data_IF_355410443586
#
_entry.id   IF_355410443586
#
_cell.length_a   1.000
_cell.length_b   1.000
_cell.length_c   1.000
_cell.angle_alpha   90.00
_cell.angle_beta   90.00
_cell.angle_gamma   90.00
#
_symmetry.space_group_name_H-M   'P 1'
#
loop_
_entity.id
_entity.type
_entity.pdbx_description
1 polymer ?
#
# COMPACT_ATOMS: atom_id res chain seq x y z
N UNK A 1 3.14 14.59 -19.88
CA UNK A 1 1.96 14.46 -19.37
C UNK A 1 1.07 15.94 -19.46
N UNK A 2 0.07 16.35 -19.62
CA UNK A 2 -0.41 17.84 -19.91
C UNK A 2 -0.73 17.56 -18.44
N UNK A 3 -0.28 19.08 -17.84
CA UNK A 3 -0.92 19.73 -16.45
C UNK A 3 -2.26 19.76 -16.34
N UNK A 4 -3.07 19.21 -15.26
CA UNK A 4 -4.70 19.81 -14.98
C UNK A 4 -4.87 20.44 -14.01
N UNK A 5 -5.63 21.24 -13.46
CA UNK A 5 -6.34 21.53 -12.40
C UNK A 5 -7.28 20.93 -11.36
N UNK A 6 -7.02 20.77 -10.68
CA UNK A 6 -8.09 20.68 -9.38
C UNK A 6 -8.52 21.66 -8.43
N UNK A 7 -9.83 21.82 -8.14
CA UNK A 7 -10.28 22.62 -7.28
C UNK A 7 -10.44 22.03 -5.60
N UNK A 8 -9.65 22.20 -5.06
CA UNK A 8 -9.74 22.39 -3.86
C UNK A 8 -9.75 24.02 -2.62
N UNK A 9 -10.45 23.80 -1.52
CA UNK A 9 -10.71 24.98 -0.45
C UNK A 9 -9.26 25.61 -0.46
N UNK A 10 -8.78 26.67 0.27
CA UNK A 10 -7.70 27.80 0.21
C UNK A 10 -6.96 27.14 1.02
N UNK A 11 -7.71 26.25 2.61
CA UNK A 11 -6.56 26.23 3.44
C UNK A 11 -6.36 24.71 3.08
N UNK A 12 -6.68 23.65 2.49
CA UNK A 12 -6.32 22.48 1.71
C UNK A 12 -4.84 22.83 1.00
N UNK A 13 -5.15 23.75 -0.07
CA UNK A 13 -4.20 24.21 -0.91
C UNK A 13 -2.85 24.63 0.15
N UNK A 14 -2.64 25.60 1.14
CA UNK A 14 -1.58 26.52 1.54
C UNK A 14 -0.87 25.37 2.32
N UNK A 15 -2.10 23.96 3.23
CA UNK A 15 -1.57 22.73 4.08
C UNK A 15 -0.27 22.20 2.55
N UNK A 16 -0.67 22.02 1.39
CA UNK A 16 0.14 21.42 0.63
C UNK A 16 1.30 22.27 0.41
N UNK A 17 1.30 23.75 0.07
CA UNK A 17 2.55 24.13 -0.13
C UNK A 17 2.82 24.34 0.99
N UNK A 18 2.79 24.28 2.08
CA UNK A 18 3.48 24.46 3.52
C UNK A 18 4.55 23.09 3.44
N UNK A 19 4.12 22.39 3.05
CA UNK A 19 5.02 20.61 3.47
C UNK A 19 5.11 20.50 2.12
N UNK A 20 5.07 21.03 0.72
CA UNK A 20 6.09 21.18 -0.20
C UNK A 20 7.00 21.74 -0.22
N UNK A 21 7.20 22.95 0.46
CA UNK A 21 8.13 23.71 0.59
C UNK A 21 9.16 23.53 2.04
N UNK A 22 8.40 22.82 3.15
CA UNK A 22 9.18 22.30 4.12
C UNK A 22 9.90 21.38 3.11
N UNK A 23 9.71 20.63 2.34
CA UNK A 23 9.98 19.15 1.71
C UNK A 23 10.82 19.68 0.74
N UNK A 24 11.19 21.20 0.70
CA UNK A 24 12.05 21.81 -0.72
C UNK A 24 11.83 21.37 -2.35
N UNK A 25 10.57 21.07 -2.24
CA UNK A 25 10.04 20.39 -3.54
C UNK A 25 8.72 21.72 -4.11
N UNK A 26 8.37 21.34 -5.20
CA UNK A 26 7.17 21.79 -5.57
C UNK A 26 6.04 21.60 -5.25
N UNK A 27 4.76 22.12 -5.08
CA UNK A 27 3.51 21.16 -5.13
C UNK A 27 3.40 20.58 -6.09
N UNK A 28 3.51 20.35 -7.89
CA UNK A 28 3.51 19.67 -8.09
C UNK A 28 3.90 18.21 -8.02
N UNK A 29 5.20 18.74 -7.88
CA UNK A 29 6.59 17.60 -7.24
C UNK A 29 5.94 16.72 -6.13
N UNK A 30 5.33 17.02 -4.98
CA UNK A 30 5.25 16.56 -3.28
C UNK A 30 3.50 16.04 -4.02
N UNK A 31 2.23 16.23 -4.97
CA UNK A 31 1.37 15.87 -5.14
C UNK A 31 1.53 14.37 -5.97
N UNK A 32 2.23 14.48 -6.80
CA UNK A 32 2.66 13.45 -7.54
C UNK A 32 3.67 12.21 -6.98
N UNK A 33 4.39 12.32 -6.35
CA UNK A 33 4.81 11.58 -5.14
C UNK A 33 3.78 10.87 -4.21
N UNK A 34 2.83 11.83 -3.54
CA UNK A 34 1.91 11.57 -2.22
C UNK A 34 0.55 10.61 -3.05
N UNK A 35 0.56 10.70 -4.40
CA UNK A 35 -0.13 10.04 -5.50
C UNK A 35 0.37 8.57 -5.67
N UNK A 36 1.29 8.63 -6.02
CA UNK A 36 2.26 7.40 -6.31
C UNK A 36 2.23 6.41 -4.78
N UNK A 37 2.60 6.97 -3.58
CA UNK A 37 2.77 6.41 -2.38
C UNK A 37 1.32 5.78 -1.67
N UNK A 38 0.03 6.97 -2.37
CA UNK A 38 -1.26 6.17 -2.05
C UNK A 38 -1.59 5.40 -2.45
N UNK A 39 -1.37 5.32 -3.86
CA UNK A 39 -1.38 3.66 -4.95
C UNK A 39 -0.98 2.99 -4.35
N UNK A 40 0.45 2.79 -3.94
CA UNK A 40 1.19 1.77 -3.09
C UNK A 40 0.37 0.98 -1.97
N UNK A 41 -0.36 2.24 -0.88
CA UNK A 41 -0.93 1.19 0.12
C UNK A 41 -1.82 1.00 -0.58
N UNK A 42 -2.56 1.20 -1.55
CA UNK A 42 -3.88 0.89 -1.76
C UNK A 42 -3.97 -0.42 -2.36
N UNK A 43 -2.98 -0.77 -3.26
CA UNK A 43 -2.47 -1.90 -3.49
C UNK A 43 -1.73 -2.76 -2.44
N UNK A 44 -1.20 -2.00 -1.56
CA UNK A 44 -1.01 -3.42 -0.34
C UNK A 44 -1.64 -3.56 0.01
N UNK A 45 -3.47 -3.03 0.34
CA UNK A 45 -3.98 -2.94 1.15
C UNK A 45 -4.86 -4.08 0.47
N UNK A 46 -5.42 -4.48 -0.60
CA UNK A 46 -5.64 -5.05 -1.43
C UNK A 46 -5.15 -6.40 -1.53
N UNK A 47 -3.54 -6.72 -2.09
CA UNK A 47 -2.65 -7.71 -1.62
C UNK A 47 -3.22 -8.51 -0.56
N UNK A 48 -3.13 -7.55 0.23
CA UNK A 48 -3.35 -8.02 1.89
C UNK A 48 -4.33 -8.76 2.45
N UNK A 49 -5.47 -8.13 2.08
CA UNK A 49 -6.68 -8.28 2.15
C UNK A 49 -6.83 -9.96 1.05
N UNK A 50 -6.79 -10.23 -0.06
CA UNK A 50 -7.09 -11.06 -0.79
C UNK A 50 -5.74 -12.69 -0.23
N UNK A 51 -5.04 -12.04 0.53
CA UNK A 51 -3.86 -12.79 1.02
C UNK A 51 -4.55 -13.88 2.20
N UNK A 52 -5.06 -12.94 2.82
CA UNK A 52 -5.96 -13.33 4.34
C UNK A 52 -7.28 -14.34 3.84
N UNK A 53 -7.31 -13.73 3.18
CA UNK A 53 -9.05 -13.91 2.23
C UNK A 53 -8.70 -15.89 1.79
N UNK A 54 -7.14 -16.32 1.07
CA UNK A 54 -6.49 -17.38 0.34
C UNK A 54 -6.13 -17.95 1.84
N UNK A 55 -5.82 -17.98 2.37
CA UNK A 55 -5.33 -18.62 3.94
C UNK A 55 -6.25 -18.82 4.79
N UNK A 56 -7.46 -18.15 4.84
CA UNK A 56 -8.65 -18.53 5.23
C UNK A 56 -9.43 -19.45 5.25
N UNK A 57 -8.95 -19.97 3.81
CA UNK A 57 -9.93 -21.17 3.12
C UNK A 57 -9.45 -22.28 3.75
N UNK A 58 -10.08 -23.05 4.31
CA UNK A 58 -10.26 -24.38 4.72
C UNK A 58 -9.58 -25.43 3.53
N UNK A 59 -8.18 -26.32 4.14
CA UNK A 59 -7.49 -27.41 3.35
C UNK A 59 -6.14 -26.27 2.57
N UNK A 60 -6.44 -25.00 2.98
CA UNK A 60 -5.07 -23.99 1.97
C UNK A 60 -3.91 -24.33 2.28
N UNK A 61 -3.96 -24.30 4.05
CA UNK A 61 -2.61 -24.81 5.06
C UNK A 61 -1.66 -26.29 5.01
N UNK A 62 -2.80 -27.09 4.36
CA UNK A 62 -2.61 -28.71 4.32
C UNK A 62 -2.35 -28.71 3.14
N UNK A 63 -2.53 -28.32 2.13
CA UNK A 63 -2.73 -28.43 0.67
C UNK A 63 -1.10 -27.40 0.29
N UNK A 64 -0.84 -26.32 1.02
CA UNK A 64 0.27 -25.72 1.06
C UNK A 64 1.67 -26.66 1.53
N UNK A 65 1.27 -26.93 2.62
CA UNK A 65 2.47 -28.30 3.75
C UNK A 65 2.57 -29.23 2.40
N UNK A 66 1.65 -29.76 1.73
CA UNK A 66 1.81 -31.05 0.82
C UNK A 66 2.67 -30.99 -0.25
N UNK A 67 2.51 -29.73 -0.73
CA UNK A 67 3.13 -29.07 -2.19
C UNK A 67 4.18 -28.76 -1.80
N UNK A 68 4.91 -27.95 -0.54
CA UNK A 68 6.18 -26.98 -0.24
C UNK A 68 6.79 -27.58 0.67
N UNK A 69 6.45 -28.92 1.54
CA UNK A 69 7.06 -29.79 2.39
C UNK A 69 6.92 -29.27 3.77
N UNK A 70 5.92 -28.38 3.84
CA UNK A 70 5.46 -27.51 5.74
C UNK A 70 6.58 -27.17 5.77
N UNK A 71 6.29 -26.65 7.61
CA UNK A 71 6.74 -26.29 8.24
C UNK A 71 7.98 -27.28 9.08
N UNK A 72 9.14 -27.27 9.25
CA UNK A 72 10.54 -28.37 10.28
C UNK A 72 9.67 -28.64 11.28
N UNK A 73 9.58 -30.12 11.60
CA UNK A 73 9.28 -30.64 12.77
C UNK A 73 9.53 -29.47 14.23
N UNK A 74 10.39 -29.40 14.92
CA UNK A 74 10.84 -28.28 15.91
C UNK A 74 10.19 -27.04 15.36
N UNK A 75 9.12 -26.83 14.66
CA UNK A 75 8.68 -25.74 14.38
C UNK A 75 7.03 -26.08 14.77
N UNK A 76 6.61 -26.83 14.23
CA UNK A 76 4.65 -27.51 14.15
C UNK A 76 4.24 -27.89 15.92
N UNK A 77 5.30 -27.84 16.83
CA UNK A 77 5.15 -28.17 18.33
C UNK A 77 5.05 -27.21 19.01
N UNK A 78 4.87 -25.86 18.51
CA UNK A 78 5.46 -24.37 19.65
C UNK A 78 3.98 -23.52 19.40
#
# INVERSE_FOLDING_TARGET
MADTTVKIDTATRDRFAAIAAARGQSVKSYLAALALEEENQLALGHATTAFRTAVARPGIAEAFDRDFGGLPDDQRAA
#
